data_IF_696510599433
#
_entry.id   IF_696510599433
#
_cell.length_a   1.000
_cell.length_b   1.000
_cell.length_c   1.000
_cell.angle_alpha   90.00
_cell.angle_beta   90.00
_cell.angle_gamma   90.00
#
_symmetry.space_group_name_H-M   'P 1'
#
loop_
_entity.id
_entity.type
_entity.pdbx_description
1 polymer ?
#
# COMPACT_ATOMS: atom_id res chain seq x y z
N UNK A 1 -19.45 13.74 13.24
CA UNK A 1 -18.51 14.34 14.14
C UNK A 1 -17.42 14.82 13.06
N UNK A 2 -17.04 15.83 11.73
CA UNK A 2 -16.05 15.55 10.44
C UNK A 2 -15.22 16.37 11.34
N UNK A 3 -15.22 16.93 12.59
CA UNK A 3 -14.14 18.21 13.42
C UNK A 3 -12.60 17.63 13.64
N UNK A 4 -12.40 16.23 11.98
CA UNK A 4 -10.58 16.19 12.37
C UNK A 4 -10.18 15.77 11.25
N UNK A 5 -11.40 16.11 9.85
CA UNK A 5 -10.40 15.63 8.68
C UNK A 5 -10.16 17.53 8.09
N UNK A 6 -8.81 17.66 7.56
CA UNK A 6 -8.72 18.58 6.42
C UNK A 6 -9.28 18.31 5.61
N UNK A 7 -9.22 17.18 4.59
CA UNK A 7 -10.21 16.98 3.51
C UNK A 7 -10.86 15.56 3.49
N UNK A 8 -11.75 15.48 3.90
CA UNK A 8 -12.83 15.01 3.68
C UNK A 8 -12.88 13.70 2.37
N UNK A 9 -12.63 12.55 2.40
CA UNK A 9 -13.07 11.30 1.09
C UNK A 9 -11.68 11.39 -0.04
N UNK A 10 -10.88 12.24 1.14
CA UNK A 10 -9.24 11.74 -0.36
C UNK A 10 -8.42 10.60 0.65
N UNK A 11 -7.74 9.77 -0.28
CA UNK A 11 -6.78 8.71 -0.18
C UNK A 11 -5.27 8.94 -0.77
N UNK A 12 -4.38 9.02 -0.50
CA UNK A 12 -3.46 9.02 -1.68
C UNK A 12 -2.02 8.40 -0.28
N UNK A 13 -1.10 8.04 -1.45
CA UNK A 13 -0.07 6.81 -1.36
C UNK A 13 1.26 7.73 -0.65
N UNK A 14 1.62 7.00 0.45
CA UNK A 14 2.83 7.88 1.42
C UNK A 14 4.18 6.71 0.92
N UNK A 15 4.26 5.92 0.35
CA UNK A 15 4.71 4.88 0.00
C UNK A 15 4.64 3.78 -0.01
N UNK A 16 5.14 2.65 -0.45
CA UNK A 16 5.45 0.77 -0.40
C UNK A 16 6.19 0.16 -0.15
N UNK A 17 6.29 -0.40 1.21
CA UNK A 17 7.89 -1.35 1.23
C UNK A 17 7.19 -2.78 1.15
N UNK A 18 7.94 -3.59 1.16
CA UNK A 18 8.18 -5.25 1.28
C UNK A 18 7.84 -5.63 2.66
N UNK A 19 7.16 -6.29 2.84
CA UNK A 19 6.66 -6.90 4.22
C UNK A 19 8.05 -7.53 4.73
N UNK A 20 9.13 -7.91 4.27
CA UNK A 20 10.88 -8.36 4.34
C UNK A 20 11.24 -8.36 3.77
N UNK A 21 12.32 -7.65 4.42
CA UNK A 21 13.92 -7.29 4.02
C UNK A 21 14.23 -8.00 2.81
N UNK A 22 14.04 -8.03 1.72
CA UNK A 22 14.65 -8.94 0.44
C UNK A 22 14.26 -7.79 -1.03
N UNK A 23 15.22 -8.29 -1.59
CA UNK A 23 15.72 -7.38 -3.18
C UNK A 23 14.59 -8.04 -4.58
N UNK A 24 14.31 -8.88 -4.25
CA UNK A 24 13.10 -9.69 -5.26
C UNK A 24 12.35 -10.14 -4.68
N UNK A 25 11.39 -9.43 -4.91
CA UNK A 25 10.19 -10.05 -4.54
C UNK A 25 9.22 -11.20 -4.86
N UNK A 26 8.73 -12.24 -4.44
CA UNK A 26 8.12 -13.13 -5.36
C UNK A 26 6.46 -13.09 -4.89
N UNK A 27 5.94 -13.72 -5.11
CA UNK A 27 3.89 -14.16 -5.68
C UNK A 27 3.54 -13.60 -3.98
N UNK A 28 4.22 -14.52 -3.10
CA UNK A 28 3.67 -14.65 -1.70
C UNK A 28 3.84 -13.98 -0.83
N UNK A 29 5.02 -12.85 -1.41
CA UNK A 29 5.87 -11.73 -0.34
C UNK A 29 4.71 -10.56 -0.40
N UNK A 30 4.37 -9.91 1.03
CA UNK A 30 3.98 -9.22 1.43
C UNK A 30 4.31 -7.87 0.88
N UNK A 31 3.46 -6.70 0.84
CA UNK A 31 3.56 -5.43 0.30
C UNK A 31 2.71 -4.16 0.94
N UNK A 32 3.29 -3.66 1.79
CA UNK A 32 2.56 -2.68 2.84
C UNK A 32 2.68 -1.54 1.98
N UNK A 33 1.20 -1.19 1.88
CA UNK A 33 1.06 0.65 1.25
C UNK A 33 0.70 1.50 2.59
N UNK A 34 1.12 2.32 2.86
CA UNK A 34 1.09 3.44 3.95
C UNK A 34 0.87 4.43 2.89
N UNK A 35 -0.64 5.18 3.39
CA UNK A 35 -1.61 5.84 2.70
C UNK A 35 -2.50 6.80 3.57
N UNK A 36 -2.18 8.10 3.49
CA UNK A 36 -2.70 9.40 4.11
C UNK A 36 -4.21 9.05 3.98
N UNK A 37 -4.94 9.53 4.95
CA UNK A 37 -6.64 9.54 4.89
C UNK A 37 -6.84 10.78 5.12
N UNK A 38 -7.58 11.81 4.42
CA UNK A 38 -8.21 12.89 4.91
C UNK A 38 -7.34 14.18 5.28
N UNK A 39 -5.88 14.08 4.90
CA UNK A 39 -5.08 14.96 5.27
C UNK A 39 -4.28 14.90 7.41
N UNK A 40 -5.05 13.46 7.80
CA UNK A 40 -4.97 13.71 9.09
C UNK A 40 -4.50 12.53 9.68
N UNK A 41 -4.59 11.31 8.84
CA UNK A 41 -4.12 10.11 9.70
C UNK A 41 -3.54 9.22 8.64
N UNK A 42 -2.79 8.67 8.57
CA UNK A 42 -1.79 7.16 7.70
C UNK A 42 -2.76 5.95 8.20
N UNK A 43 -2.98 5.40 7.46
CA UNK A 43 -3.49 3.82 6.95
C UNK A 43 -2.18 3.03 6.93
N UNK A 44 -2.31 2.12 7.04
CA UNK A 44 -1.63 0.71 6.17
C UNK A 44 -2.57 -0.52 5.84
N UNK A 45 -2.43 -0.83 4.34
CA UNK A 45 -3.25 -1.82 3.74
C UNK A 45 -1.88 -2.55 3.39
N UNK A 46 -2.22 -3.82 3.43
CA UNK A 46 -1.62 -4.82 3.64
C UNK A 46 -2.27 -5.99 2.15
N UNK A 47 -0.72 -6.69 1.25
CA UNK A 47 -1.35 -7.20 0.09
C UNK A 47 -0.47 -8.09 -0.44
N UNK A 48 -0.16 -9.15 -0.93
CA UNK A 48 0.91 -9.74 -1.56
C UNK A 48 1.28 -9.21 -3.08
N UNK A 49 2.42 -9.89 -3.55
CA UNK A 49 3.05 -9.15 -4.84
C UNK A 49 1.86 -9.62 -5.89
N UNK A 50 1.26 -11.29 -5.87
CA UNK A 50 0.53 -11.22 -6.98
C UNK A 50 -1.24 -11.01 -6.73
N UNK A 51 -1.76 -10.25 -5.57
CA UNK A 51 -2.71 -9.79 -5.60
C UNK A 51 -2.18 -8.11 -6.32
N UNK A 52 -1.07 -7.58 -6.49
CA UNK A 52 -1.02 -6.30 -6.78
C UNK A 52 -0.51 -6.76 -8.61
N UNK A 53 -0.02 -7.44 -8.69
CA UNK A 53 0.59 -7.49 -10.19
C UNK A 53 0.44 -8.95 -10.78
N UNK A 54 -0.50 -8.81 -12.17
CA UNK A 54 -0.90 -10.06 -12.43
C UNK A 54 0.80 -10.51 -13.48
N UNK A 55 0.28 -11.57 -13.14
CA UNK A 55 1.37 -13.02 -13.50
C UNK A 55 1.71 -12.98 -15.04
N UNK A 56 1.19 -12.33 -15.95
CA UNK A 56 1.68 -11.63 -16.98
C UNK A 56 3.39 -10.81 -16.81
N UNK A 57 3.27 -9.76 -16.04
CA UNK A 57 3.66 -9.00 -15.86
C UNK A 57 4.98 -8.87 -14.46
N UNK A 58 4.75 -10.41 -14.17
CA UNK A 58 5.69 -11.06 -13.22
C UNK A 58 7.52 -11.66 -13.72
N UNK A 59 6.95 -11.96 -14.79
CA UNK A 59 7.77 -12.75 -15.79
C UNK A 59 8.74 -11.82 -16.24
N UNK A 60 10.34 -12.45 -16.20
CA UNK A 60 11.32 -11.54 -16.85
C UNK A 60 12.06 -12.63 -18.19
#
# INVERSE_FOLDING_TARGET
>A
GLSGSWVPNVVFTCGAVPGTDKEILEDNDEILVYYGAADTSIGMAKATLADLIPEPFRRL
#
